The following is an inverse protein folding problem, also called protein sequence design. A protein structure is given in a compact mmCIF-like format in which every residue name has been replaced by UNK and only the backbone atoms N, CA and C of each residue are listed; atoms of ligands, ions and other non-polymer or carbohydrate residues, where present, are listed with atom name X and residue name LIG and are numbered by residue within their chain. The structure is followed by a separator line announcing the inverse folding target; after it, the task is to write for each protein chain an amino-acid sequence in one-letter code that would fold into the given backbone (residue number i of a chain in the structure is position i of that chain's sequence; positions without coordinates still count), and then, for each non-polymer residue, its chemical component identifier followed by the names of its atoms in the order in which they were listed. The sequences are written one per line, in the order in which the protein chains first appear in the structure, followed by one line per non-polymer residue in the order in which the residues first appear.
data_IF_673742195476
#
_entry.id   IF_673742195476
#
_cell.length_a   1.000
_cell.length_b   1.000
_cell.length_c   1.000
_cell.angle_alpha   90.00
_cell.angle_beta   90.00
_cell.angle_gamma   90.00
#
_symmetry.space_group_name_H-M   'P 1'
#
loop_
_entity.id
_entity.type
_entity.pdbx_description
1 polymer ?
#
# COMPACT_ATOMS: atom_id res chain seq x y z
N UNK A 1 -26.99 18.94 9.82
CA UNK A 1 -27.30 17.12 9.06
C UNK A 1 -28.44 16.43 10.25
N UNK A 2 -28.96 16.28 9.31
CA UNK A 2 -30.36 15.53 9.72
C UNK A 2 -31.05 14.55 10.36
N UNK A 3 -29.53 13.39 10.51
CA UNK A 3 -29.71 12.42 10.94
C UNK A 3 -28.54 12.10 12.38
N UNK A 4 -28.55 11.26 13.35
CA UNK A 4 -27.98 10.98 14.26
C UNK A 4 -26.86 10.67 13.76
N UNK A 5 -25.34 10.71 13.79
CA UNK A 5 -23.85 10.24 13.62
C UNK A 5 -24.02 9.08 13.67
N UNK A 6 -24.26 8.34 14.97
CA UNK A 6 -24.26 7.27 15.03
C UNK A 6 -24.96 5.83 14.26
N UNK A 7 -25.80 6.17 13.68
CA UNK A 7 -26.34 5.86 12.28
C UNK A 7 -25.60 5.32 10.91
N UNK A 8 -24.23 6.26 11.18
CA UNK A 8 -23.37 5.90 10.24
C UNK A 8 -22.28 4.70 10.49
N UNK A 9 -22.29 4.44 12.18
CA UNK A 9 -21.31 3.59 12.26
C UNK A 9 -21.47 1.92 11.53
N UNK A 10 -20.58 1.90 10.98
CA UNK A 10 -20.14 -0.14 10.29
C UNK A 10 -20.38 -0.86 11.50
N UNK A 11 -21.19 -1.94 11.76
CA UNK A 11 -20.84 -3.27 12.80
C UNK A 11 -19.52 -3.75 13.02
N UNK A 12 -19.00 -3.68 11.96
CA UNK A 12 -17.39 -4.30 11.34
C UNK A 12 -16.27 -3.26 11.58
N UNK A 13 -16.66 -1.88 12.25
CA UNK A 13 -15.95 -1.04 12.77
C UNK A 13 -15.02 -0.97 14.02
N UNK A 14 -14.26 -0.93 13.73
CA UNK A 14 -13.24 -0.70 15.35
C UNK A 14 -13.64 0.44 15.81
N UNK A 15 -13.61 0.55 17.58
CA UNK A 15 -13.98 1.62 18.06
C UNK A 15 -12.91 2.91 17.38
N UNK A 16 -11.59 2.67 17.78
CA UNK A 16 -10.49 3.58 16.99
C UNK A 16 -10.83 4.14 15.55
N UNK A 17 -11.30 3.74 14.79
CA UNK A 17 -11.46 3.85 13.51
C UNK A 17 -12.94 4.59 13.52
N UNK A 18 -13.80 4.32 14.21
CA UNK A 18 -15.74 5.08 14.62
C UNK A 18 -15.20 6.07 15.50
N UNK A 19 -14.81 5.88 16.34
CA UNK A 19 -14.23 7.70 17.07
C UNK A 19 -13.41 8.44 16.22
N UNK A 20 -12.46 8.17 15.48
CA UNK A 20 -11.94 9.15 14.70
C UNK A 20 -12.52 9.57 13.26
N UNK A 21 -13.73 8.94 12.59
CA UNK A 21 -14.33 9.03 11.57
C UNK A 21 -15.69 10.07 11.40
N UNK A 22 -16.11 9.55 13.47
CA UNK A 22 -16.84 10.41 13.80
C UNK A 22 -17.15 11.83 14.28
N UNK A 23 -15.18 12.19 14.85
CA UNK A 23 -14.96 13.50 15.18
C UNK A 23 -14.91 13.82 14.42
N UNK A 24 -14.12 13.99 12.89
CA UNK A 24 -14.55 14.19 11.71
C UNK A 24 -15.49 14.91 11.24
N UNK A 25 -16.44 13.76 11.41
CA UNK A 25 -17.91 14.29 10.51
C UNK A 25 -18.71 15.52 11.47
N UNK A 26 -18.37 15.40 12.73
CA UNK A 26 -18.76 16.40 13.74
C UNK A 26 -18.19 17.79 13.95
N UNK A 27 -16.52 18.01 13.25
CA UNK A 27 -16.08 19.15 12.86
C UNK A 27 -16.41 19.47 11.36
N UNK A 28 -17.19 18.74 9.89
CA UNK A 28 -17.16 19.75 9.30
C UNK A 28 -18.30 19.02 9.00
N UNK A 29 -19.77 19.36 9.48
CA UNK A 29 -21.03 18.89 9.35
C UNK A 29 -20.96 20.99 9.03
N UNK A 30 -22.09 20.28 7.75
CA UNK A 30 -22.44 21.57 7.37
C UNK A 30 -21.47 22.50 6.46
N UNK A 31 -20.58 21.83 6.21
CA UNK A 31 -19.12 22.51 5.33
C UNK A 31 -19.43 22.00 3.97
N UNK A 32 -20.03 20.29 4.05
CA UNK A 32 -20.14 19.53 2.93
C UNK A 32 -21.82 18.93 2.74
N UNK A 33 -21.84 18.62 1.64
CA UNK A 33 -22.94 17.70 1.50
C UNK A 33 -22.71 16.39 2.17
N UNK A 34 -23.63 15.45 2.30
CA UNK A 34 -23.55 14.29 3.57
C UNK A 34 -22.85 13.19 2.57
N UNK A 35 -23.32 12.85 1.74
CA UNK A 35 -22.71 12.12 0.81
C UNK A 35 -21.14 12.39 1.08
N UNK A 36 -20.48 13.65 0.47
CA UNK A 36 -19.33 13.68 0.60
C UNK A 36 -18.95 13.97 1.95
N UNK A 37 -19.06 14.23 3.20
CA UNK A 37 -18.94 14.47 4.44
C UNK A 37 -18.40 12.67 4.62
N UNK A 38 -19.20 11.69 4.05
CA UNK A 38 -18.78 10.63 4.82
C UNK A 38 -17.89 10.42 3.92
N UNK A 39 -17.69 10.33 2.49
CA UNK A 39 -16.81 9.76 1.85
C UNK A 39 -15.24 10.35 2.45
N UNK A 40 -15.19 11.61 2.70
CA UNK A 40 -14.37 11.83 3.06
C UNK A 40 -13.73 11.49 4.26
N UNK A 41 -14.59 11.45 5.24
CA UNK A 41 -14.34 10.92 6.87
C UNK A 41 -13.56 9.43 6.29
N UNK A 42 -14.96 8.53 6.01
CA UNK A 42 -13.83 6.86 5.44
C UNK A 42 -12.68 7.30 5.26
N UNK A 43 -12.38 8.80 3.86
CA UNK A 43 -10.82 8.05 3.54
C UNK A 43 -9.88 8.67 4.52
N UNK A 44 -10.06 9.67 5.00
CA UNK A 44 -9.29 10.06 6.60
C UNK A 44 -9.01 8.88 6.98
N UNK A 45 -9.93 8.54 7.41
CA UNK A 45 -10.21 7.40 8.67
C UNK A 45 -8.82 6.84 8.09
N UNK A 46 -9.34 6.12 7.02
CA UNK A 46 -8.41 4.74 6.11
C UNK A 46 -6.84 5.41 6.12
N UNK A 47 -6.72 6.72 5.69
CA UNK A 47 -5.40 7.04 5.54
C UNK A 47 -4.69 6.85 6.80
N UNK A 48 -5.55 7.20 7.64
CA UNK A 48 -4.87 7.56 8.78
C UNK A 48 -4.81 6.04 9.60
N UNK A 49 -5.77 5.33 10.02
CA UNK A 49 -5.39 4.05 10.51
C UNK A 49 -4.76 2.99 10.16
N UNK A 50 -5.28 2.87 8.51
CA UNK A 50 -4.54 1.86 7.64
C UNK A 50 -3.59 2.36 7.11
N UNK A 51 -3.34 3.46 7.05
CA UNK A 51 -1.86 3.95 5.94
C UNK A 51 -2.43 3.44 4.36
N UNK A 52 -3.54 4.27 3.99
CA UNK A 52 -3.65 4.04 2.79
C UNK A 52 -3.69 5.50 2.06
N UNK A 53 -3.45 5.30 0.69
CA UNK A 53 -2.89 6.34 -0.26
C UNK A 53 -4.27 6.31 -1.22
N UNK A 54 -4.78 7.92 -1.14
CA UNK A 54 -5.55 8.40 -2.27
C UNK A 54 -5.00 9.12 -3.78
N UNK A 55 -5.88 9.80 -4.62
CA UNK A 55 -5.14 10.55 -5.46
C UNK A 55 -4.43 12.09 -4.71
N UNK A 56 -3.55 13.14 -5.30
CA UNK A 56 -3.14 13.78 -5.07
C UNK A 56 -3.65 15.03 -4.20
N UNK A 57 -5.00 15.20 -4.92
CA UNK A 57 -6.05 16.40 -4.64
C UNK A 57 -6.92 15.85 -3.35
N UNK A 58 -7.30 14.71 -3.36
CA UNK A 58 -7.85 14.08 -2.17
C UNK A 58 -6.92 14.12 -1.47
N UNK A 59 -5.82 14.13 -1.20
CA UNK A 59 -4.66 13.65 0.06
C UNK A 59 -4.71 15.19 0.43
N UNK A 60 -4.19 16.28 -0.46
CA UNK A 60 -4.24 18.04 0.16
C UNK A 60 -5.65 18.43 0.31
N UNK A 61 -6.72 18.08 0.24
CA UNK A 61 -7.92 18.56 0.88
C UNK A 61 -8.28 17.51 2.32
N UNK A 62 -7.58 16.15 2.19
CA UNK A 62 -7.77 15.63 3.84
C UNK A 62 -7.07 16.61 4.94
N UNK A 63 -5.95 16.66 4.78
CA UNK A 63 -4.34 17.10 5.46
C UNK A 63 -4.83 18.65 5.88
N UNK A 64 -5.94 19.74 5.16
CA UNK A 64 -6.13 20.48 5.08
C UNK A 64 -7.20 20.42 6.16
N UNK A 65 -8.28 19.28 6.19
CA UNK A 65 -9.49 18.96 6.84
C UNK A 65 -9.10 18.53 8.29
N UNK A 66 -7.88 17.76 8.09
CA UNK A 66 -6.98 16.81 9.39
C UNK A 66 -6.57 18.28 10.41
N UNK A 67 -6.62 19.39 10.40
CA UNK A 67 -6.33 20.17 11.51
C UNK A 67 -6.96 20.58 12.26
N UNK A 68 -8.56 20.30 12.27
CA UNK A 68 -9.22 20.53 12.83
C UNK A 68 -9.74 19.43 13.71
N UNK A 69 -9.04 18.17 13.62
CA UNK A 69 -9.52 17.07 14.32
C UNK A 69 -8.49 16.68 15.51
N UNK A 70 -9.39 16.91 16.84
CA UNK A 70 -8.26 17.19 17.83
C UNK A 70 -7.35 15.86 18.24
N UNK A 71 -7.95 14.64 17.78
CA UNK A 71 -7.58 13.54 18.36
C UNK A 71 -6.49 12.73 17.24
N UNK A 72 -6.17 13.46 16.04
CA UNK A 72 -5.57 13.49 15.23
C UNK A 72 -3.95 13.35 15.71
N UNK A 73 -3.73 14.46 16.61
CA UNK A 73 -2.31 14.90 17.37
C UNK A 73 -2.34 13.75 18.21
N UNK A 74 -2.90 12.98 19.05
CA UNK A 74 -3.12 11.99 19.94
C UNK A 74 -2.28 10.23 19.45
N UNK A 75 -3.38 10.78 18.35
CA UNK A 75 -3.04 9.05 17.69
C UNK A 75 -1.86 9.28 17.14
N UNK A 76 -0.95 10.05 16.43
CA UNK A 76 0.21 10.33 15.72
C UNK A 76 0.78 10.24 16.70
N UNK A 77 1.30 10.67 18.27
CA UNK A 77 1.94 10.76 18.87
C UNK A 77 2.19 9.31 19.45
N UNK A 78 1.09 8.66 19.96
CA UNK A 78 1.31 7.14 20.04
C UNK A 78 1.35 6.07 18.96
N UNK A 79 1.85 6.52 17.93
CA UNK A 79 2.20 6.01 16.88
C UNK A 79 3.81 6.10 16.75
N UNK A 80 4.44 7.63 16.92
CA UNK A 80 5.58 7.63 17.31
C UNK A 80 6.70 6.93 18.52
N UNK A 81 5.95 6.81 19.42
CA UNK A 81 6.04 5.88 20.67
C UNK A 81 6.07 4.18 20.33
N UNK A 82 5.26 4.45 19.32
CA UNK A 82 5.28 2.68 19.24
C UNK A 82 6.09 2.13 18.33
N UNK A 83 6.02 3.10 17.09
CA UNK A 83 7.53 3.02 16.27
C UNK A 83 8.73 2.86 16.70
N UNK A 84 8.98 3.80 18.06
CA UNK A 84 10.40 3.36 19.09
C UNK A 84 10.50 2.70 19.59
N UNK A 85 9.65 1.23 19.79
CA UNK A 85 10.18 0.12 20.10
C UNK A 85 10.50 -1.16 18.92
N UNK A 86 11.47 -0.99 18.35
CA UNK A 86 11.55 -1.75 17.55
C UNK A 86 12.93 -1.69 17.02
N UNK A 87 14.22 -2.16 17.87
CA UNK A 87 14.86 -3.41 17.38
C UNK A 87 15.64 -3.72 18.41
N UNK A 88 15.19 -5.29 18.93
CA UNK A 88 15.71 -5.74 19.95
C UNK A 88 17.36 -6.13 18.64
N UNK A 89 18.36 -5.58 19.57
CA UNK A 89 19.82 -6.11 18.61
C UNK A 89 19.99 -7.72 19.12
N UNK A 90 19.78 -8.40 18.28
CA UNK A 90 19.83 -9.99 19.29
C UNK A 90 21.40 -9.98 19.52
N UNK A 91 21.50 -10.11 20.71
CA UNK A 91 22.88 -10.46 21.57
C UNK A 91 23.86 -11.34 20.47
N UNK A 92 24.78 -10.47 19.60
CA UNK A 92 26.29 -10.79 18.88
C UNK A 92 26.56 -12.05 19.47
N UNK A 93 25.96 -13.00 19.36
CA UNK A 93 26.63 -14.53 19.75
C UNK A 93 28.39 -14.54 19.22
N UNK A 94 28.98 -14.00 20.58
CA UNK A 94 30.82 -13.33 20.56
C UNK A 94 31.62 -15.08 20.25
N UNK A 95 31.43 -15.85 19.94
CA UNK A 95 31.42 -17.23 19.35
C UNK A 95 31.56 -17.02 17.89
N UNK A 96 31.10 -16.66 17.05
CA UNK A 96 31.50 -16.66 15.50
C UNK A 96 32.94 -16.50 15.79
N UNK A 97 33.73 -18.12 15.50
CA UNK A 97 35.16 -18.13 15.07
C UNK A 97 35.66 -17.05 13.90
N UNK A 98 37.06 -17.11 13.71
CA UNK A 98 37.16 -15.99 12.85
C UNK A 98 37.78 -16.82 11.60
N UNK A 99 36.93 -16.42 10.65
CA UNK A 99 37.67 -17.08 8.95
C UNK A 99 36.99 -15.59 8.55
N UNK A 100 38.03 -14.91 8.10
CA UNK A 100 37.52 -13.79 6.78
C UNK A 100 37.54 -14.38 5.41
N UNK A 101 36.47 -14.89 5.32
CA UNK A 101 36.22 -15.11 3.94
C UNK A 101 34.95 -14.00 3.50
N UNK A 102 35.26 -12.97 2.97
CA UNK A 102 34.21 -11.84 2.33
C UNK A 102 33.41 -12.53 1.91
N UNK A 103 31.65 -12.72 2.74
CA UNK A 103 30.35 -12.92 2.51
C UNK A 103 29.59 -11.89 3.03
N UNK A 104 29.67 -10.81 1.93
CA UNK A 104 28.12 -9.70 1.63
C UNK A 104 28.37 -9.63 0.68
N UNK A 105 27.08 -9.85 0.17
CA UNK A 105 26.97 -9.21 -1.41
C UNK A 105 27.24 -7.28 -1.58
N UNK A 106 27.98 -6.86 -2.49
CA UNK A 106 28.00 -6.12 -3.24
C UNK A 106 27.53 -5.88 -4.19
N UNK A 107 25.58 -5.91 -4.18
CA UNK A 107 24.95 -5.64 -5.64
C UNK A 107 25.28 -4.83 -6.20
N UNK A 108 26.10 -3.41 -5.73
CA UNK A 108 26.12 -2.31 -6.41
C UNK A 108 27.94 -2.42 -6.81
N UNK A 109 27.98 -2.66 -7.87
CA UNK A 109 29.51 -2.65 -8.51
C UNK A 109 30.00 -3.05 -9.60
N UNK A 110 29.29 -3.48 -10.47
CA UNK A 110 28.97 -3.89 -11.95
C UNK A 110 28.55 -2.68 -12.90
N UNK A 111 29.04 -2.24 -12.87
CA UNK A 111 29.40 -0.79 -14.12
C UNK A 111 29.83 -1.32 -15.10
N UNK A 112 28.52 -1.64 -16.27
CA UNK A 112 28.37 -1.53 -17.95
C UNK A 112 29.85 -2.21 -18.31
N UNK A 113 30.01 -3.22 -18.34
CA UNK A 113 30.71 -4.25 -19.39
C UNK A 113 30.57 -5.37 -19.44
N UNK A 114 29.57 -5.22 -20.53
CA UNK A 114 28.69 -7.11 -21.36
C UNK A 114 30.52 -7.75 -21.88
N UNK A 115 30.66 -9.13 -21.31
CA UNK A 115 31.45 -9.91 -22.06
C UNK A 115 30.83 -10.60 -22.78
N UNK A 116 31.87 -10.65 -24.21
CA UNK A 116 31.19 -11.20 -25.58
C UNK A 116 31.33 -12.59 -25.06
N UNK A 117 30.49 -13.59 -25.15
CA UNK A 117 30.40 -14.86 -25.09
C UNK A 117 29.62 -15.48 -26.33
N UNK A 118 30.55 -16.32 -27.21
CA UNK A 118 30.05 -16.72 -28.36
C UNK A 118 28.78 -17.80 -28.02
N UNK A 119 27.94 -17.59 -29.01
CA UNK A 119 26.47 -18.31 -28.87
C UNK A 119 27.09 -19.58 -29.69
N UNK A 120 26.95 -20.69 -29.09
CA UNK A 120 26.93 -22.19 -30.13
C UNK A 120 25.78 -23.32 -29.44
N UNK A 121 24.73 -23.14 -30.36
CA UNK A 121 23.91 -23.93 -29.98
C UNK A 121 23.94 -25.18 -29.91
N UNK A 122 23.97 -25.94 -29.53
CA UNK A 122 23.21 -27.58 -29.43
C UNK A 122 22.41 -28.36 -28.66
N UNK A 123 21.04 -28.35 -29.19
CA UNK A 123 19.84 -29.80 -29.65
C UNK A 123 19.49 -30.02 -28.19
N UNK A 124 18.82 -29.75 -27.56
CA UNK A 124 17.44 -30.69 -26.81
C UNK A 124 16.23 -30.96 -27.43
N UNK A 125 16.25 -31.83 -28.11
CA UNK A 125 15.37 -32.20 -29.17
C UNK A 125 14.52 -33.82 -28.15
N UNK A 126 13.54 -33.78 -27.36
CA UNK A 126 12.56 -34.69 -27.16
C UNK A 126 11.16 -33.62 -26.31
N UNK A 127 10.09 -34.12 -27.26
CA UNK A 127 9.30 -33.41 -26.94
C UNK A 127 8.06 -34.32 -25.90
N UNK A 128 7.44 -33.18 -24.82
CA UNK A 128 5.95 -33.88 -24.86
C UNK A 128 4.97 -33.13 -25.65
N UNK A 129 3.78 -34.34 -26.07
CA UNK A 129 2.72 -34.03 -26.79
C UNK A 129 2.17 -33.39 -26.14
N UNK A 130 1.02 -32.46 -26.86
CA UNK A 130 -0.29 -31.27 -26.69
C UNK A 130 -0.63 -30.48 -25.62
N UNK A 131 -0.01 -29.12 -26.57
CA UNK A 131 -1.32 -28.26 -26.35
C UNK A 131 -0.45 -27.33 -27.67
N UNK A 132 -1.03 -28.08 -28.93
CA UNK A 132 -1.29 -27.35 -30.16
C UNK A 132 -2.73 -26.31 -30.68
N UNK A 133 -2.65 -25.29 -29.86
CA UNK A 133 -3.55 -24.34 -31.11
C UNK A 133 -3.73 -22.86 -30.09
N UNK A 134 -2.48 -22.31 -30.12
CA UNK A 134 -2.67 -20.94 -30.13
C UNK A 134 -1.48 -20.74 -31.38
N UNK A 135 -2.47 -19.65 -32.40
CA UNK A 135 -1.74 -19.18 -33.58
C UNK A 135 -1.82 -17.75 -33.43
N UNK A 136 -0.63 -16.86 -33.15
CA UNK A 136 -0.44 -15.92 -32.54
C UNK A 136 -0.32 -14.63 -33.66
N UNK A 137 -1.12 -15.11 -34.69
CA UNK A 137 -2.30 -13.84 -35.51
C UNK A 137 -2.94 -13.54 -35.56
N UNK A 138 -4.52 -13.59 -34.62
CA UNK A 138 -5.45 -13.20 -34.49
C UNK A 138 -5.87 -11.73 -33.41
N UNK A 139 -4.94 -11.16 -33.63
CA UNK A 139 -5.48 -9.59 -32.68
C UNK A 139 -6.89 -8.92 -33.01
N UNK A 140 -7.88 -9.91 -32.30
CA UNK A 140 -8.94 -8.96 -32.44
C UNK A 140 -8.91 -7.53 -31.88
N UNK A 141 -9.44 -6.91 -32.17
CA UNK A 141 -9.75 -5.34 -31.80
C UNK A 141 -10.75 -4.86 -30.81
N UNK A 142 -10.47 -4.44 -30.14
CA UNK A 142 -11.06 -4.34 -28.55
C UNK A 142 -12.83 -3.79 -28.74
N UNK A 143 -13.16 -3.21 -29.54
CA UNK A 143 -13.92 -2.56 -30.02
C UNK A 143 -15.28 -3.94 -30.32
N UNK A 144 -15.13 -4.67 -30.29
CA UNK A 144 -16.38 -5.76 -30.14
C UNK A 144 -16.80 -6.24 -29.19
N UNK A 145 -16.61 -6.04 -27.58
CA UNK A 145 -17.19 -6.09 -26.11
C UNK A 145 -18.64 -5.56 -26.61
N UNK A 146 -18.24 -4.54 -26.75
CA UNK A 146 -20.27 -3.45 -26.60
C UNK A 146 -21.51 -3.48 -27.07
N UNK A 147 -21.52 -4.80 -28.21
CA UNK A 147 -23.09 -5.13 -28.64
C UNK A 147 -23.32 -6.62 -27.83
N UNK A 148 -24.34 -6.16 -27.02
CA UNK A 148 -24.98 -7.50 -26.57
C UNK A 148 -26.38 -6.45 -25.95
#
# INVERSE_FOLDING_TARGET
MEKDIEEYRQPWESTEHWDLRKEFLLAHQGKFSENRLLCLAQAFANVEILGCSYPQAVMTQLNALAEEVLSLRTLQEKRKKNCEILFVKGEDDKNKRKNPVNDLGTYTKYANKRPNLPFQNQHYNSSPQNYQNYHPNNRMNAAAFFNR
#
